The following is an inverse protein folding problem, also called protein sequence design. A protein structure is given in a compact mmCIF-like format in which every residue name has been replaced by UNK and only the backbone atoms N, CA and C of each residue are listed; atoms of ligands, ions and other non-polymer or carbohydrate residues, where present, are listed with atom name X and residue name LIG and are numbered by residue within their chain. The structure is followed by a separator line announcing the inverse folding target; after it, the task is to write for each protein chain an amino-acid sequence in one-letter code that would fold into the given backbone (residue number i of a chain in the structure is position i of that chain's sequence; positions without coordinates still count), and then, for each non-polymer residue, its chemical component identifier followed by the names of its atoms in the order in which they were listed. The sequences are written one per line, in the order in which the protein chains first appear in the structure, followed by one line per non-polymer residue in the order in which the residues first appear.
data_IF_839170372878
#
_entry.id   IF_839170372878
#
_cell.length_a   1.000
_cell.length_b   1.000
_cell.length_c   1.000
_cell.angle_alpha   90.00
_cell.angle_beta   90.00
_cell.angle_gamma   90.00
#
_symmetry.space_group_name_H-M   'P 1'
#
loop_
_entity.id
_entity.type
_entity.pdbx_description
1 polymer ?
#
# COMPACT_ATOMS: atom_id res chain seq x y z
N UNK A 1 -62.63 -42.07 -16.90
CA UNK A 1 -61.70 -42.03 -18.35
C UNK A 1 -62.35 -40.85 -19.17
N UNK A 2 -61.54 -39.32 -18.22
CA UNK A 2 -61.53 -38.64 -19.59
C UNK A 2 -60.08 -37.23 -19.22
N UNK A 3 -59.24 -37.97 -20.32
CA UNK A 3 -58.16 -36.91 -20.13
C UNK A 3 -58.98 -35.42 -20.71
N UNK A 4 -57.60 -34.45 -20.66
CA UNK A 4 -57.54 -33.18 -22.05
C UNK A 4 -57.47 -31.97 -20.63
N UNK A 5 -56.48 -31.84 -20.06
CA UNK A 5 -55.29 -30.36 -20.38
C UNK A 5 -55.77 -29.44 -20.33
N UNK A 6 -54.78 -28.78 -19.63
CA UNK A 6 -54.29 -27.81 -19.38
C UNK A 6 -53.25 -27.19 -18.68
N UNK A 7 -51.72 -27.19 -19.48
CA UNK A 7 -50.57 -27.31 -19.19
C UNK A 7 -50.44 -25.85 -19.23
N UNK A 8 -49.63 -25.52 -18.24
CA UNK A 8 -48.18 -24.64 -17.97
C UNK A 8 -48.65 -23.02 -18.50
N UNK A 9 -49.06 -22.07 -17.72
CA UNK A 9 -48.49 -20.31 -17.99
C UNK A 9 -47.77 -19.65 -17.14
N UNK A 10 -46.53 -20.03 -16.58
CA UNK A 10 -45.28 -19.90 -15.66
C UNK A 10 -44.38 -19.60 -15.97
N UNK A 11 -43.66 -19.66 -17.19
CA UNK A 11 -42.14 -19.26 -17.66
C UNK A 11 -42.14 -17.65 -18.51
N UNK A 12 -42.58 -16.55 -17.85
CA UNK A 12 -41.98 -15.60 -18.11
C UNK A 12 -41.20 -14.53 -16.97
N UNK A 13 -41.04 -14.91 -15.51
CA UNK A 13 -40.51 -14.25 -14.59
C UNK A 13 -38.93 -15.08 -14.54
N UNK A 14 -38.16 -15.80 -15.54
CA UNK A 14 -37.23 -16.12 -15.07
C UNK A 14 -35.87 -15.38 -16.44
N UNK A 15 -36.23 -14.45 -16.91
CA UNK A 15 -35.72 -13.49 -17.63
C UNK A 15 -34.88 -12.33 -16.61
N UNK A 16 -35.88 -12.08 -15.60
CA UNK A 16 -35.72 -10.76 -14.98
C UNK A 16 -34.25 -10.85 -13.81
N UNK A 17 -33.91 -11.99 -13.85
CA UNK A 17 -32.72 -12.27 -12.50
C UNK A 17 -31.47 -12.41 -13.52
N UNK A 18 -31.01 -12.01 -14.78
CA UNK A 18 -29.59 -11.61 -15.61
C UNK A 18 -28.93 -10.98 -14.70
N UNK A 19 -29.36 -9.91 -13.72
CA UNK A 19 -27.91 -9.09 -13.02
C UNK A 19 -27.10 -9.63 -12.42
N UNK A 20 -27.90 -11.03 -12.12
CA UNK A 20 -26.70 -11.86 -10.67
C UNK A 20 -25.24 -12.33 -11.70
N UNK A 21 -25.31 -12.46 -12.72
CA UNK A 21 -24.37 -13.53 -13.45
C UNK A 21 -23.35 -12.21 -14.46
N UNK A 22 -23.29 -10.90 -13.93
CA UNK A 22 -22.29 -10.06 -14.89
C UNK A 22 -21.55 -9.63 -13.28
N UNK A 23 -22.08 -9.94 -11.86
CA UNK A 23 -21.21 -9.72 -10.86
C UNK A 23 -20.79 -10.41 -10.32
N UNK A 24 -20.58 -11.68 -11.22
CA UNK A 24 -20.23 -13.53 -10.57
C UNK A 24 -18.48 -13.29 -11.23
N UNK A 25 -18.08 -12.72 -12.54
CA UNK A 25 -16.86 -12.68 -11.94
C UNK A 25 -16.16 -12.66 -10.69
N UNK A 26 -14.87 -13.15 -10.70
CA UNK A 26 -14.17 -13.00 -9.38
C UNK A 26 -13.65 -11.62 -9.62
N UNK A 27 -13.70 -10.35 -8.77
CA UNK A 27 -12.80 -9.55 -8.80
C UNK A 27 -11.47 -9.84 -8.81
N UNK A 28 -10.88 -9.18 -9.52
CA UNK A 28 -9.10 -9.30 -9.61
C UNK A 28 -8.66 -8.86 -7.95
N UNK A 29 -7.47 -9.30 -7.13
CA UNK A 29 -6.90 -8.48 -5.90
C UNK A 29 -6.73 -7.35 -6.10
N UNK A 30 -7.14 -6.42 -5.36
CA UNK A 30 -6.71 -4.89 -5.56
C UNK A 30 -5.52 -4.68 -4.84
N UNK A 31 -3.97 -4.22 -5.48
CA UNK A 31 -3.27 -3.93 -4.74
C UNK A 31 -3.17 -2.47 -3.71
N UNK A 32 -3.07 -2.76 -2.08
CA UNK A 32 -3.30 -1.52 -1.86
C UNK A 32 -1.77 -0.64 -2.10
N UNK A 33 -1.90 0.66 -0.95
CA UNK A 33 -0.40 1.40 -1.56
C UNK A 33 -0.88 2.58 -0.22
N UNK A 34 0.81 2.53 0.53
CA UNK A 34 0.66 3.67 1.11
C UNK A 34 1.38 4.81 0.08
N UNK A 35 0.94 5.88 0.24
CA UNK A 35 1.22 7.22 -1.09
C UNK A 35 2.05 7.98 -0.55
N UNK A 36 3.32 8.66 0.41
CA UNK A 36 4.02 9.30 0.92
C UNK A 36 4.58 10.78 0.10
N UNK A 37 3.95 11.85 0.57
CA UNK A 37 4.46 12.98 -0.03
C UNK A 37 5.64 13.32 0.84
N UNK A 38 6.08 14.33 0.11
CA UNK A 38 7.23 14.88 1.20
C UNK A 38 7.84 16.00 0.58
N UNK A 39 8.46 17.17 1.98
CA UNK A 39 9.04 18.32 1.33
C UNK A 39 10.11 17.76 2.10
N UNK A 40 11.66 18.58 1.84
CA UNK A 40 12.81 18.47 2.53
C UNK A 40 12.74 19.79 3.26
N UNK A 41 13.54 20.02 4.20
CA UNK A 41 13.89 21.20 4.38
C UNK A 41 14.89 21.94 3.41
N UNK A 42 15.06 23.14 3.94
CA UNK A 42 15.54 24.06 2.59
C UNK A 42 17.04 23.81 2.42
N UNK A 43 18.06 23.07 3.36
CA UNK A 43 18.78 23.00 3.66
C UNK A 43 19.39 20.88 3.75
N UNK A 44 18.66 20.57 3.44
CA UNK A 44 18.61 19.06 3.73
C UNK A 44 19.20 18.53 2.83
N UNK A 45 19.92 17.39 3.26
CA UNK A 45 21.22 16.82 2.12
C UNK A 45 20.51 15.24 1.29
N UNK A 46 19.65 15.75 0.89
CA UNK A 46 18.70 14.86 -0.04
C UNK A 46 19.62 13.86 -0.83
N UNK A 47 20.79 13.75 -0.82
CA UNK A 47 21.80 12.54 -1.35
C UNK A 47 21.72 11.78 -0.43
N UNK A 48 22.19 11.97 1.15
CA UNK A 48 22.08 11.47 1.83
C UNK A 48 20.89 10.61 2.63
N UNK A 49 19.43 11.93 1.79
CA UNK A 49 18.61 10.97 2.30
C UNK A 49 17.95 9.57 1.44
N UNK A 50 18.61 9.67 0.36
CA UNK A 50 18.31 8.58 -0.76
C UNK A 50 19.38 7.55 -0.45
N UNK A 51 20.69 7.91 0.17
CA UNK A 51 21.29 6.60 0.91
C UNK A 51 20.90 5.82 1.80
N UNK A 52 20.19 6.58 2.56
CA UNK A 52 19.23 5.63 3.64
C UNK A 52 17.99 4.73 3.09
N UNK A 53 17.50 5.37 2.59
CA UNK A 53 16.59 4.46 1.91
C UNK A 53 17.18 3.30 0.82
N UNK A 54 18.02 3.13 -0.02
CA UNK A 54 18.57 2.17 -0.61
C UNK A 54 19.20 1.17 0.16
N UNK A 55 20.04 1.90 1.35
CA UNK A 55 21.55 0.85 1.94
C UNK A 55 20.26 0.46 3.32
N UNK A 56 19.30 0.64 3.52
CA UNK A 56 18.70 0.77 5.06
C UNK A 56 17.14 -0.18 4.65
N UNK A 57 16.05 1.41 4.48
CA UNK A 57 14.97 0.60 4.39
C UNK A 57 14.54 -0.25 3.21
N UNK A 58 14.94 0.32 2.07
CA UNK A 58 14.88 -0.92 1.19
C UNK A 58 15.17 -2.57 1.40
N UNK A 59 16.39 -2.10 1.55
CA UNK A 59 16.71 -3.81 2.03
C UNK A 59 16.24 -4.45 3.44
N UNK A 60 15.60 -3.64 4.57
CA UNK A 60 14.84 -3.99 5.59
C UNK A 60 13.27 -4.83 4.91
N UNK A 61 13.15 -3.96 3.95
CA UNK A 61 11.47 -4.25 3.55
C UNK A 61 11.66 -5.26 2.79
N UNK A 62 12.63 -5.79 1.77
CA UNK A 62 12.39 -7.53 1.38
C UNK A 62 13.07 -8.07 1.97
N UNK A 63 13.75 -7.61 3.08
CA UNK A 63 13.72 -8.66 4.27
C UNK A 63 12.88 -9.54 5.22
N UNK A 64 11.57 -8.13 5.01
CA UNK A 64 10.30 -8.35 6.04
C UNK A 64 9.33 -8.95 4.83
N UNK A 65 9.76 -9.41 3.76
CA UNK A 65 8.72 -9.80 2.63
C UNK A 65 8.17 -9.24 2.06
N UNK A 66 7.88 -7.52 1.73
CA UNK A 66 7.55 -6.68 1.57
C UNK A 66 8.56 -6.14 -0.01
N UNK A 67 7.83 -5.35 -0.92
CA UNK A 67 7.99 -4.83 -1.87
C UNK A 67 8.88 -3.83 -1.63
N UNK A 68 10.61 -3.36 -2.23
CA UNK A 68 11.08 -2.14 -2.03
C UNK A 68 9.77 -0.67 -2.34
N UNK A 69 9.91 0.26 -1.17
CA UNK A 69 9.62 1.82 -2.07
C UNK A 69 10.42 2.14 -3.19
N UNK A 70 9.16 3.17 -4.28
CA UNK A 70 9.62 3.62 -5.39
C UNK A 70 9.78 4.81 -4.67
N UNK A 71 10.76 5.69 -4.97
CA UNK A 71 11.07 7.04 -5.06
C UNK A 71 10.79 7.64 -6.63
N UNK A 72 9.95 8.56 -6.36
CA UNK A 72 9.47 9.97 -7.30
C UNK A 72 10.38 11.04 -7.19
N UNK A 73 10.65 11.57 -7.67
CA UNK A 73 10.63 12.91 -7.63
C UNK A 73 9.93 13.85 -8.68
N UNK A 74 9.61 14.66 -7.52
CA UNK A 74 8.11 15.56 -8.50
C UNK A 74 8.98 17.08 -9.06
N UNK A 75 8.41 17.30 -9.74
CA UNK A 75 9.08 18.55 -11.07
C UNK A 75 8.38 19.35 -11.38
N UNK A 76 7.24 19.16 -11.04
CA UNK A 76 6.14 20.05 -11.43
C UNK A 76 4.77 20.77 -9.95
N UNK A 77 5.45 20.36 -9.18
CA UNK A 77 4.84 20.82 -7.67
C UNK A 77 5.94 21.45 -6.73
N UNK A 78 5.72 23.09 -6.81
CA UNK A 78 7.00 23.34 -5.74
C UNK A 78 6.86 22.64 -4.41
N UNK A 79 5.45 22.52 -3.92
CA UNK A 79 5.29 22.00 -2.10
C UNK A 79 5.79 20.58 -2.00
N UNK A 80 6.02 20.06 -3.04
CA UNK A 80 6.24 18.27 -3.68
C UNK A 80 7.98 18.43 -3.85
N UNK A 81 8.57 17.10 -3.25
CA UNK A 81 10.00 17.53 -3.57
C UNK A 81 10.01 15.91 -3.92
N UNK A 82 9.33 14.59 -2.95
CA UNK A 82 9.28 13.91 -3.59
C UNK A 82 8.22 12.70 -2.91
N UNK A 83 7.57 11.80 -3.99
CA UNK A 83 6.65 11.04 -4.02
C UNK A 83 6.98 9.61 -3.15
N UNK A 84 6.78 8.96 -1.91
CA UNK A 84 7.29 7.11 -2.28
C UNK A 84 6.08 6.58 -2.43
N UNK A 85 6.06 5.61 -3.21
CA UNK A 85 4.90 4.52 -3.60
C UNK A 85 5.36 3.50 -2.49
N UNK A 86 4.48 2.68 -1.70
CA UNK A 86 5.00 1.95 -0.85
C UNK A 86 3.47 0.62 -1.12
N UNK A 87 3.94 -0.75 -1.27
CA UNK A 87 2.36 -1.17 -1.27
C UNK A 87 2.73 -1.86 0.04
N UNK A 88 1.27 -2.13 0.60
CA UNK A 88 0.56 -2.31 1.69
C UNK A 88 0.44 -3.59 1.67
N UNK A 89 1.06 -5.10 1.93
CA UNK A 89 0.93 -6.49 2.06
C UNK A 89 -0.75 -6.71 2.64
N UNK A 90 -0.77 -6.51 3.73
CA UNK A 90 -1.51 -6.39 4.65
C UNK A 90 -3.18 -5.79 4.13
N UNK A 91 -2.63 -4.76 2.94
CA UNK A 91 -4.46 -4.41 2.76
C UNK A 91 -4.38 -3.19 3.54
N UNK A 92 -5.74 -2.90 3.47
CA UNK A 92 -6.50 -2.15 4.59
C UNK A 92 -6.72 -2.54 5.81
N UNK A 93 -6.68 -4.02 5.78
CA UNK A 93 -6.70 -5.02 7.24
C UNK A 93 -5.90 -4.63 7.83
N UNK A 94 -4.46 -4.24 7.60
CA UNK A 94 -3.09 -3.56 8.64
C UNK A 94 -3.61 -2.50 9.45
N UNK A 95 -4.87 -2.10 8.79
CA UNK A 95 -5.20 -0.75 9.91
C UNK A 95 -5.96 -1.16 11.45
N UNK A 96 -6.00 -3.07 11.44
CA UNK A 96 -6.74 -2.85 12.74
C UNK A 96 -5.77 -3.56 13.74
N UNK A 97 -4.57 -3.33 13.76
CA UNK A 97 -3.53 -3.67 14.32
C UNK A 97 -2.55 -2.86 14.50
N UNK A 98 -2.26 -2.24 15.61
CA UNK A 98 -1.08 -1.42 15.88
C UNK A 98 0.38 -2.11 15.85
N UNK A 99 0.50 -3.29 15.39
CA UNK A 99 1.71 -3.94 14.95
C UNK A 99 1.28 -5.43 14.30
N UNK A 100 1.52 -5.27 12.98
CA UNK A 100 1.27 -6.08 12.59
C UNK A 100 2.28 -7.02 12.19
N UNK A 101 2.11 -8.41 11.68
CA UNK A 101 3.72 -9.49 11.98
C UNK A 101 4.59 -8.77 10.62
N UNK A 102 4.43 -8.09 9.84
CA UNK A 102 5.22 -7.48 8.72
C UNK A 102 5.86 -6.50 9.02
N UNK A 103 5.00 -5.62 9.64
CA UNK A 103 5.52 -4.74 10.46
C UNK A 103 6.26 -4.63 11.77
N UNK A 104 6.55 -5.80 12.36
CA UNK A 104 7.37 -6.14 13.46
C UNK A 104 8.55 -6.86 12.73
N UNK A 105 8.36 -7.42 11.81
CA UNK A 105 9.32 -8.34 10.94
C UNK A 105 9.99 -7.17 10.04
N UNK A 106 9.96 -5.92 9.60
CA UNK A 106 10.53 -4.53 8.72
C UNK A 106 11.26 -4.22 10.06
N UNK A 107 10.64 -3.69 10.72
CA UNK A 107 11.01 -3.18 12.18
C UNK A 107 12.39 -3.96 12.86
N UNK A 108 12.39 -4.94 12.91
CA UNK A 108 13.45 -6.09 13.68
C UNK A 108 14.32 -6.11 12.49
N UNK A 109 14.33 -6.30 11.20
CA UNK A 109 15.18 -6.34 10.04
C UNK A 109 16.37 -4.60 9.24
N UNK A 110 15.42 -3.85 9.90
CA UNK A 110 15.71 -2.43 9.88
C UNK A 110 16.95 -2.24 11.21
N UNK A 111 15.81 -2.37 12.15
CA UNK A 111 17.40 -2.49 13.46
C UNK A 111 18.14 -2.97 13.10
N UNK A 112 18.66 -4.33 12.45
CA UNK A 112 19.95 -4.88 12.49
C UNK A 112 20.83 -4.56 11.58
N UNK A 113 20.30 -4.33 10.45
CA UNK A 113 20.98 -3.33 9.42
C UNK A 113 21.29 -2.24 9.83
N UNK A 114 21.06 -1.37 10.29
CA UNK A 114 21.52 -0.14 10.90
C UNK A 114 22.21 0.09 11.85
N UNK A 115 22.58 -1.37 13.06
CA UNK A 115 23.34 -1.98 13.70
C UNK A 115 22.94 -1.68 15.16
N UNK A 116 21.78 -1.61 15.35
CA UNK A 116 20.95 -1.62 16.69
C UNK A 116 19.84 -0.48 16.90
N UNK A 117 19.17 -0.45 18.36
CA UNK A 117 18.24 0.42 18.19
C UNK A 117 18.40 1.79 18.40
N UNK A 118 19.96 1.93 19.17
CA UNK A 118 20.08 3.60 19.19
C UNK A 118 20.52 4.51 17.83
N UNK A 119 21.23 3.27 16.99
CA UNK A 119 21.56 3.77 15.77
C UNK A 119 20.50 3.97 14.85
N UNK A 120 19.13 3.14 14.96
CA UNK A 120 17.81 3.08 14.36
C UNK A 120 16.92 4.33 14.73
N UNK A 121 17.27 4.86 16.08
CA UNK A 121 16.78 6.85 16.73
C UNK A 121 17.54 7.86 16.24
N UNK A 122 18.99 7.40 15.87
CA UNK A 122 19.34 8.35 15.39
C UNK A 122 19.18 8.71 13.84
N UNK A 123 19.48 7.26 12.98
CA UNK A 123 18.77 7.38 11.82
C UNK A 123 17.38 8.44 11.72
N UNK A 124 16.35 7.53 12.35
CA UNK A 124 15.27 8.25 12.28
C UNK A 124 15.27 9.86 12.66
N UNK A 125 15.83 10.44 13.61
CA UNK A 125 16.00 11.96 13.91
C UNK A 125 16.72 12.22 12.43
N UNK A 126 17.83 11.86 11.91
CA UNK A 126 18.39 12.08 11.13
C UNK A 126 17.47 12.86 9.76
N UNK A 127 16.64 11.96 9.33
CA UNK A 127 15.23 11.63 8.66
C UNK A 127 14.46 12.49 8.82
N UNK A 128 13.87 12.74 10.02
CA UNK A 128 12.99 13.77 10.74
C UNK A 128 13.51 14.90 10.73
N UNK A 129 14.09 15.12 10.74
CA UNK A 129 15.33 16.48 10.50
C UNK A 129 15.52 16.77 9.69
N UNK A 130 15.66 16.44 8.17
CA UNK A 130 15.80 16.84 6.83
C UNK A 130 14.38 16.58 6.03
N UNK A 131 13.22 16.54 7.03
CA UNK A 131 11.83 16.84 6.40
C UNK A 131 11.08 17.89 7.06
N UNK A 132 10.35 18.49 5.87
CA UNK A 132 9.95 19.93 6.52
C UNK A 132 8.38 19.21 6.47
N UNK A 133 7.95 18.65 5.58
CA UNK A 133 6.33 18.34 5.94
C UNK A 133 6.36 16.99 4.97
N UNK A 134 5.32 16.11 6.10
CA UNK A 134 4.87 14.75 4.73
C UNK A 134 3.33 14.54 5.36
N UNK A 135 2.94 13.87 3.99
CA UNK A 135 1.71 13.62 3.76
C UNK A 135 1.73 12.07 3.83
N UNK A 136 0.46 11.25 4.37
CA UNK A 136 0.35 9.87 3.71
C UNK A 136 -0.73 9.86 3.19
N UNK A 137 -1.12 9.54 1.96
CA UNK A 137 -2.63 9.00 1.29
C UNK A 137 -2.18 7.73 1.44
N UNK A 138 -3.54 7.16 1.02
CA UNK A 138 -3.87 5.40 0.94
C UNK A 138 -4.78 5.03 -0.28
N UNK A 139 -4.30 4.39 -1.08
CA UNK A 139 -5.15 4.15 -2.57
C UNK A 139 -5.11 2.44 -3.03
N UNK A 140 -5.36 2.37 -3.71
CA UNK A 140 -5.32 0.94 -4.82
C UNK A 140 -6.01 0.79 -6.10
N UNK A 141 -5.04 -0.20 -6.78
CA UNK A 141 -5.34 -0.57 -7.81
C UNK A 141 -6.65 -0.88 -8.31
N UNK A 142 -7.30 -0.37 -9.35
CA UNK A 142 -8.85 -0.65 -9.64
C UNK A 142 -8.38 -1.55 -10.81
N UNK A 143 -9.34 -3.05 -10.88
CA UNK A 143 -8.85 -3.48 -11.77
C UNK A 143 -10.14 -3.48 -13.63
#
# INVERSE_FOLDING_TARGET
MRLFTTILATTTLALASVPALAQQEPEEPRTTYAVSTFQFEDDADQERWLEIVDTYINPARVAAGMAPETVHWVMVNPDVDIMIVAEMPDGMGGFDHHMTPTRAAFVAALTNLVGGEEQLAAMRAEMDGMTKNWHVMYTHTHP
#
